data_IF_517329889757
#
_entry.id   IF_517329889757
#
_cell.length_a   1.000
_cell.length_b   1.000
_cell.length_c   1.000
_cell.angle_alpha   90.00
_cell.angle_beta   90.00
_cell.angle_gamma   90.00
#
_symmetry.space_group_name_H-M   'P 1'
#
loop_
_entity.id
_entity.type
_entity.pdbx_description
1 polymer ?
#
# COMPACT_ATOMS: atom_id res chain seq x y z
N UNK A 1 43.82 9.30 -86.07
CA UNK A 1 43.97 8.51 -85.01
C UNK A 1 44.13 9.50 -83.94
N UNK A 2 44.10 8.54 -82.80
CA UNK A 2 44.90 9.88 -81.51
C UNK A 2 44.18 11.07 -80.71
N UNK A 3 42.94 10.79 -79.99
CA UNK A 3 42.30 10.21 -78.49
C UNK A 3 42.84 11.29 -77.45
N UNK A 4 42.46 12.28 -77.00
CA UNK A 4 42.78 12.55 -76.29
C UNK A 4 41.75 12.70 -74.96
N UNK A 5 42.22 12.02 -73.89
CA UNK A 5 41.24 11.69 -73.07
C UNK A 5 41.03 12.87 -71.82
N UNK A 6 39.51 13.23 -72.00
CA UNK A 6 39.78 14.47 -71.00
C UNK A 6 39.26 13.33 -69.10
N UNK A 7 40.50 14.36 -68.50
CA UNK A 7 40.40 13.98 -67.25
C UNK A 7 39.06 14.47 -66.45
N UNK A 8 38.52 13.47 -65.64
CA UNK A 8 37.19 13.61 -65.02
C UNK A 8 37.84 13.93 -63.58
N UNK A 9 37.72 15.43 -63.13
CA UNK A 9 37.98 16.02 -61.74
C UNK A 9 36.99 15.17 -61.06
N UNK A 10 37.51 14.25 -60.02
CA UNK A 10 36.82 13.84 -58.97
C UNK A 10 36.77 14.78 -57.43
N UNK A 11 35.49 15.19 -57.50
CA UNK A 11 35.20 15.71 -56.07
C UNK A 11 34.59 14.73 -55.18
N UNK A 12 35.45 14.53 -54.32
CA UNK A 12 35.58 13.48 -53.18
C UNK A 12 34.83 14.44 -52.12
N UNK A 13 33.80 14.15 -52.26
CA UNK A 13 32.99 14.47 -51.07
C UNK A 13 33.05 13.42 -50.16
N UNK A 14 33.71 13.58 -49.19
CA UNK A 14 33.95 12.83 -47.95
C UNK A 14 32.08 12.46 -47.53
N UNK A 15 31.73 11.46 -47.82
CA UNK A 15 30.37 11.28 -47.47
C UNK A 15 31.38 10.49 -45.73
N UNK A 16 31.33 10.44 -45.25
CA UNK A 16 31.43 10.19 -43.65
C UNK A 16 30.31 9.40 -43.58
N UNK A 17 30.44 7.78 -43.86
CA UNK A 17 29.59 6.87 -43.67
C UNK A 17 30.02 6.20 -41.87
N UNK A 18 29.05 6.88 -41.15
CA UNK A 18 29.11 6.12 -39.76
C UNK A 18 29.16 4.62 -40.12
N UNK A 19 29.74 3.74 -40.31
CA UNK A 19 29.39 2.49 -39.88
C UNK A 19 29.15 2.21 -38.31
N UNK A 20 28.06 2.27 -38.01
CA UNK A 20 27.26 1.56 -36.87
C UNK A 20 28.33 0.45 -36.97
N UNK A 21 29.67 -0.20 -35.83
CA UNK A 21 30.00 -0.74 -35.70
C UNK A 21 29.15 -1.91 -34.84
N UNK A 22 28.17 -2.54 -35.74
CA UNK A 22 27.31 -3.69 -35.12
C UNK A 22 27.98 -4.44 -34.04
N UNK A 23 27.88 -4.54 -32.35
CA UNK A 23 28.58 -5.17 -31.60
C UNK A 23 28.37 -6.50 -32.09
N UNK A 24 29.25 -7.28 -32.16
CA UNK A 24 29.11 -9.06 -32.19
C UNK A 24 29.26 -9.42 -31.51
N UNK A 25 28.11 -9.86 -30.92
CA UNK A 25 27.58 -10.98 -30.07
C UNK A 25 28.17 -12.69 -30.00
N UNK A 26 28.65 -12.51 -28.87
CA UNK A 26 29.46 -14.33 -28.53
C UNK A 26 27.65 -15.17 -28.41
N UNK A 27 27.69 -16.16 -29.37
CA UNK A 27 26.25 -17.19 -29.57
C UNK A 27 26.06 -18.35 -28.11
N UNK A 28 27.56 -18.57 -27.99
CA UNK A 28 27.73 -19.38 -26.46
C UNK A 28 27.47 -18.87 -25.28
N UNK A 29 28.23 -17.41 -25.07
CA UNK A 29 27.89 -16.25 -24.17
C UNK A 29 26.54 -16.19 -24.14
N UNK A 30 25.93 -15.77 -25.12
CA UNK A 30 24.40 -15.68 -25.19
C UNK A 30 23.12 -16.62 -24.76
N UNK A 31 23.69 -17.87 -25.32
CA UNK A 31 23.03 -19.35 -24.83
C UNK A 31 23.01 -19.17 -23.24
N UNK A 32 24.46 -19.60 -23.33
CA UNK A 32 24.45 -19.90 -21.72
C UNK A 32 24.16 -18.68 -20.36
N UNK A 33 24.11 -17.74 -21.22
CA UNK A 33 23.34 -16.01 -20.17
C UNK A 33 22.44 -16.28 -20.36
N UNK A 34 21.41 -16.64 -21.20
CA UNK A 34 19.76 -16.96 -21.58
C UNK A 34 19.33 -17.54 -20.43
N UNK A 35 19.74 -18.93 -20.72
CA UNK A 35 19.00 -20.17 -20.44
C UNK A 35 19.53 -20.80 -18.99
N UNK A 36 20.82 -20.74 -18.41
CA UNK A 36 21.14 -21.36 -17.83
C UNK A 36 21.21 -20.06 -16.49
N UNK A 37 21.55 -18.95 -16.58
CA UNK A 37 21.65 -18.19 -15.58
C UNK A 37 20.61 -17.05 -15.26
N UNK A 38 20.05 -16.01 -16.59
CA UNK A 38 19.18 -15.17 -16.39
C UNK A 38 17.47 -16.04 -16.27
N UNK A 39 17.41 -17.15 -17.16
CA UNK A 39 16.12 -17.56 -17.01
C UNK A 39 15.67 -18.48 -15.25
N UNK A 40 16.90 -19.25 -14.89
CA UNK A 40 16.43 -18.99 -12.87
C UNK A 40 17.01 -17.55 -12.14
N UNK A 41 17.53 -16.77 -12.59
CA UNK A 41 17.20 -15.47 -12.18
C UNK A 41 16.18 -14.84 -11.92
N UNK A 42 15.26 -15.32 -12.98
CA UNK A 42 14.42 -14.32 -13.14
C UNK A 42 13.09 -15.23 -12.74
N UNK A 43 12.77 -16.47 -12.34
CA UNK A 43 12.55 -17.61 -11.57
C UNK A 43 12.90 -17.22 -10.32
N UNK A 44 14.18 -16.78 -9.58
CA UNK A 44 13.82 -16.53 -8.08
C UNK A 44 13.66 -14.80 -7.83
N UNK A 45 13.93 -13.98 -8.88
CA UNK A 45 12.94 -12.97 -8.54
C UNK A 45 11.70 -13.25 -8.33
N UNK A 46 10.95 -13.66 -9.26
CA UNK A 46 9.31 -13.90 -9.00
C UNK A 46 8.59 -14.96 -8.11
N UNK A 47 9.77 -15.90 -7.32
CA UNK A 47 9.12 -16.65 -6.08
C UNK A 47 9.66 -15.76 -5.03
N UNK A 48 10.38 -14.66 -5.06
CA UNK A 48 10.58 -13.79 -4.02
C UNK A 48 9.40 -12.82 -4.13
N UNK A 49 9.06 -12.10 -4.96
CA UNK A 49 8.32 -11.34 -5.01
C UNK A 49 6.81 -12.15 -4.61
N UNK A 50 6.57 -13.08 -4.99
CA UNK A 50 5.46 -13.90 -4.24
C UNK A 50 5.92 -14.61 -2.64
N UNK A 51 6.69 -15.01 -2.57
CA UNK A 51 7.50 -15.19 -0.98
C UNK A 51 6.62 -13.79 0.01
N UNK A 52 7.37 -12.22 -0.45
CA UNK A 52 7.17 -11.36 0.16
C UNK A 52 5.55 -10.84 0.01
N UNK A 53 5.04 -11.46 -1.36
CA UNK A 53 3.35 -11.37 -1.09
C UNK A 53 2.53 -12.50 0.13
N UNK A 54 3.14 -13.53 0.01
CA UNK A 54 2.53 -14.43 0.70
C UNK A 54 3.32 -14.01 2.47
N UNK A 55 4.43 -13.96 2.82
CA UNK A 55 4.69 -13.79 3.97
C UNK A 55 4.22 -12.27 4.49
N UNK A 56 3.91 -11.42 3.75
CA UNK A 56 3.30 -10.22 5.07
C UNK A 56 1.50 -10.77 4.98
N UNK A 57 1.29 -10.75 6.39
CA UNK A 57 0.55 -10.17 7.16
C UNK A 57 -0.24 -9.46 6.80
N UNK A 58 -1.54 -9.37 5.42
CA UNK A 58 -1.97 -8.51 5.09
C UNK A 58 -3.28 -8.31 6.38
N UNK A 59 -3.28 -6.67 6.32
CA UNK A 59 -4.20 -6.16 7.00
C UNK A 59 -5.24 -5.08 5.71
N UNK A 60 -6.06 -5.81 5.29
CA UNK A 60 -7.01 -5.44 4.25
C UNK A 60 -8.05 -4.31 4.73
N UNK A 61 -8.24 -3.86 5.91
CA UNK A 61 -8.56 -2.90 6.69
C UNK A 61 -8.29 -1.54 6.24
N UNK A 62 -6.79 -1.76 6.17
CA UNK A 62 -5.55 -0.62 5.66
C UNK A 62 -5.71 -0.21 3.90
N UNK A 63 -5.52 1.28 3.74
CA UNK A 63 -5.25 1.51 2.31
C UNK A 63 -4.01 0.16 2.06
N UNK A 64 -4.08 -0.52 0.94
CA UNK A 64 -3.22 -1.24 0.25
C UNK A 64 -2.32 -0.04 -0.86
N UNK A 65 -1.03 -1.04 -0.84
CA UNK A 65 0.22 -0.54 -1.42
C UNK A 65 -0.23 -0.72 -2.75
N UNK A 66 0.60 -0.05 -3.58
CA UNK A 66 0.77 -0.68 -5.14
C UNK A 66 1.78 -2.07 -5.26
N UNK A 67 2.69 -2.10 -5.06
CA UNK A 67 3.84 -2.69 -4.43
C UNK A 67 3.66 -3.23 -2.86
N UNK A 68 4.23 -4.64 -2.77
CA UNK A 68 4.62 -5.08 -1.86
C UNK A 68 5.82 -4.77 -1.93
N UNK A 69 6.37 -4.16 -0.35
CA UNK A 69 8.10 -3.97 0.08
C UNK A 69 8.39 -4.67 0.79
N UNK A 70 10.10 -5.33 0.46
CA UNK A 70 10.46 -6.18 1.46
C UNK A 70 10.60 -5.53 2.74
N UNK A 71 9.86 -6.88 3.75
CA UNK A 71 10.70 -6.47 5.32
C UNK A 71 11.77 -7.25 5.40
N UNK A 72 12.83 -6.25 5.56
CA UNK A 72 14.28 -6.90 5.59
C UNK A 72 14.36 -8.00 6.64
N UNK A 73 14.46 -8.95 5.98
CA UNK A 73 14.66 -10.52 6.69
C UNK A 73 15.85 -11.75 6.19
N UNK A 74 16.21 -11.85 7.39
CA UNK A 74 17.21 -13.14 6.98
C UNK A 74 17.46 -14.05 5.85
N UNK A 75 16.11 -15.19 5.47
CA UNK A 75 15.73 -15.71 4.38
C UNK A 75 16.02 -15.21 3.32
N UNK A 76 15.51 -14.20 2.84
CA UNK A 76 15.48 -13.62 1.27
C UNK A 76 16.49 -12.89 0.87
N UNK A 77 17.52 -12.38 1.97
CA UNK A 77 18.57 -12.41 1.57
C UNK A 77 19.96 -13.26 1.31
N UNK A 78 19.71 -14.32 1.38
CA UNK A 78 20.52 -15.22 1.14
C UNK A 78 19.95 -15.91 -0.42
N UNK A 79 18.97 -16.10 -0.40
CA UNK A 79 18.59 -16.46 -2.38
C UNK A 79 18.61 -15.29 -2.87
N UNK A 80 18.47 -13.75 -2.35
CA UNK A 80 19.34 -12.62 -3.12
C UNK A 80 20.71 -12.69 -3.58
N UNK A 81 21.47 -12.93 -2.58
CA UNK A 81 22.61 -13.06 -2.77
C UNK A 81 23.69 -14.15 -3.78
N UNK A 82 22.92 -15.09 -3.59
CA UNK A 82 22.84 -16.74 -4.51
C UNK A 82 22.50 -16.26 -6.15
N UNK A 83 21.67 -15.16 -6.44
CA UNK A 83 21.11 -14.55 -7.37
C UNK A 83 21.83 -13.90 -7.60
N UNK A 84 22.47 -12.89 -7.15
CA UNK A 84 23.44 -11.37 -7.69
C UNK A 84 24.47 -12.26 -8.10
N UNK A 85 25.27 -13.10 -7.11
CA UNK A 85 26.55 -14.09 -7.48
C UNK A 85 26.53 -14.47 -8.98
N UNK A 86 24.99 -15.32 -9.64
CA UNK A 86 25.07 -15.91 -10.47
C UNK A 86 24.73 -14.75 -11.86
N UNK A 87 24.23 -13.65 -11.34
CA UNK A 87 24.09 -12.61 -12.44
C UNK A 87 25.48 -12.31 -12.66
N UNK A 88 26.64 -11.67 -11.26
CA UNK A 88 27.54 -11.20 -11.66
C UNK A 88 28.58 -12.20 -12.64
N UNK A 89 28.38 -13.64 -13.08
CA UNK A 89 29.55 -14.30 -13.43
C UNK A 89 28.51 -13.83 -14.98
N UNK A 90 27.70 -13.13 -15.68
CA UNK A 90 27.35 -12.63 -16.87
C UNK A 90 28.10 -11.55 -16.53
N UNK A 91 28.21 -10.84 -16.15
CA UNK A 91 28.85 -9.33 -16.29
C UNK A 91 30.28 -9.19 -16.00
N UNK A 92 30.78 -10.61 -15.59
CA UNK A 92 32.51 -10.29 -15.29
C UNK A 92 33.09 -11.32 -16.40
N UNK A 93 32.09 -12.47 -16.98
CA UNK A 93 32.92 -13.29 -17.65
C UNK A 93 31.98 -13.50 -18.73
N UNK A 94 30.92 -12.74 -19.48
CA UNK A 94 30.51 -12.95 -20.38
C UNK A 94 30.13 -11.44 -21.17
N UNK A 95 31.68 -10.64 -20.95
CA UNK A 95 30.92 -9.26 -21.26
C UNK A 95 30.62 -8.93 -23.10
N UNK A 96 30.61 -10.04 -23.74
CA UNK A 96 30.55 -9.94 -25.30
C UNK A 96 29.44 -10.82 -25.20
N UNK A 97 27.96 -11.25 -24.25
CA UNK A 97 26.70 -11.35 -24.30
C UNK A 97 25.80 -10.18 -24.60
N UNK A 98 24.82 -10.26 -25.54
CA UNK A 98 23.67 -9.17 -25.66
C UNK A 98 22.68 -8.89 -24.32
N UNK A 99 23.05 -9.80 -23.10
CA UNK A 99 22.26 -9.89 -21.96
C UNK A 99 23.28 -9.98 -20.96
N UNK A 100 24.22 -8.64 -20.95
CA UNK A 100 24.71 -7.94 -19.93
C UNK A 100 24.02 -6.94 -19.44
N UNK A 101 23.49 -6.28 -20.14
CA UNK A 101 22.61 -4.92 -19.41
C UNK A 101 21.34 -5.80 -18.79
N UNK A 102 20.64 -6.56 -19.06
CA UNK A 102 19.93 -7.51 -18.69
C UNK A 102 20.12 -8.06 -17.15
N UNK A 103 21.41 -8.30 -16.52
CA UNK A 103 22.29 -9.18 -15.58
C UNK A 103 22.23 -8.14 -14.72
N UNK A 104 23.00 -6.87 -15.78
CA UNK A 104 22.44 -5.15 -14.23
C UNK A 104 20.92 -4.86 -14.05
N UNK A 105 20.45 -4.91 -14.80
CA UNK A 105 18.89 -5.16 -14.06
C UNK A 105 18.36 -5.60 -13.13
N UNK A 106 18.26 -7.07 -13.02
CA UNK A 106 18.54 -8.29 -12.47
C UNK A 106 19.31 -8.29 -10.86
N UNK A 107 20.69 -7.78 -11.28
CA UNK A 107 21.18 -7.11 -9.87
C UNK A 107 20.43 -6.00 -8.96
N UNK A 108 20.15 -4.99 -9.42
CA UNK A 108 19.70 -4.16 -9.15
C UNK A 108 18.42 -4.44 -8.30
N UNK A 109 17.72 -5.28 -9.06
CA UNK A 109 16.03 -5.56 -8.62
C UNK A 109 16.51 -6.51 -7.29
N UNK A 110 17.19 -7.53 -7.68
CA UNK A 110 17.49 -8.44 -6.44
C UNK A 110 18.39 -7.34 -5.31
N UNK A 111 19.02 -6.15 -5.14
CA UNK A 111 19.81 -5.37 -4.42
C UNK A 111 18.16 -4.63 -3.83
N UNK A 112 17.35 -4.34 -4.50
CA UNK A 112 15.85 -3.58 -4.18
C UNK A 112 14.80 -4.64 -3.08
N UNK A 113 15.16 -5.91 -3.71
CA UNK A 113 14.13 -6.95 -2.62
C UNK A 113 14.85 -7.47 -1.70
N UNK A 114 16.49 -7.38 -1.49
CA UNK A 114 17.10 -7.56 -0.25
C UNK A 114 16.61 -6.11 0.66
N UNK A 115 16.33 -5.39 0.43
CA UNK A 115 16.65 -3.87 1.26
C UNK A 115 17.79 -2.97 1.08
N UNK A 116 18.68 -3.33 0.15
CA UNK A 116 19.53 -3.09 -0.45
C UNK A 116 19.74 -1.42 -1.26
N UNK A 117 18.87 -0.75 -0.56
CA UNK A 117 18.27 0.50 -1.82
C UNK A 117 19.57 0.82 -2.49
N UNK A 118 20.49 1.34 -1.81
CA UNK A 118 21.50 2.11 -1.93
C UNK A 118 22.37 1.40 -3.16
N UNK A 119 22.44 0.36 -2.97
CA UNK A 119 23.47 -0.33 -3.98
C UNK A 119 22.53 -0.81 -5.07
N UNK A 120 21.17 -1.09 -5.54
CA UNK A 120 20.21 -0.83 -5.89
C UNK A 120 20.13 0.06 -6.86
N UNK A 121 20.12 1.47 -6.56
CA UNK A 121 20.41 2.76 -7.22
C UNK A 121 21.69 2.71 -7.55
N UNK A 122 23.08 2.35 -7.51
CA UNK A 122 24.24 2.33 -7.84
C UNK A 122 24.33 1.26 -9.28
N UNK A 123 23.50 0.27 -9.30
CA UNK A 123 23.49 -0.82 -10.14
C UNK A 123 22.27 0.09 -11.51
N UNK A 124 21.45 0.16 -11.14
CA UNK A 124 20.45 1.53 -12.30
C UNK A 124 21.29 2.29 -12.65
N UNK A 125 22.08 2.95 -11.51
CA UNK A 125 22.71 4.29 -11.98
C UNK A 125 23.71 3.96 -13.46
N UNK A 126 24.52 2.63 -13.38
CA UNK A 126 25.91 2.03 -14.29
C UNK A 126 24.63 1.63 -15.97
N UNK A 127 23.91 0.69 -15.16
CA UNK A 127 22.92 0.66 -16.68
C UNK A 127 22.33 1.86 -17.15
N UNK A 128 21.96 2.86 -16.52
CA UNK A 128 21.22 4.25 -17.25
C UNK A 128 22.54 5.08 -18.03
N UNK A 129 23.81 4.64 -17.77
CA UNK A 129 25.03 5.41 -17.96
C UNK A 129 25.75 4.40 -19.24
N UNK A 130 25.71 3.04 -19.00
CA UNK A 130 25.77 1.78 -20.55
C UNK A 130 25.21 1.27 -21.51
N UNK A 131 23.82 1.82 -21.49
CA UNK A 131 22.59 1.20 -22.39
C UNK A 131 22.04 1.78 -23.33
N UNK A 132 23.03 2.74 -23.62
CA UNK A 132 23.03 3.54 -24.92
C UNK A 132 22.63 3.09 -26.22
N UNK A 133 23.18 1.57 -26.34
CA UNK A 133 22.62 0.55 -27.59
C UNK A 133 21.20 0.04 -27.22
N UNK A 134 20.70 -0.58 -25.90
CA UNK A 134 19.57 -1.49 -25.42
C UNK A 134 18.84 -0.39 -24.36
N UNK A 135 18.40 0.61 -25.37
CA UNK A 135 17.34 1.37 -24.99
C UNK A 135 16.10 0.65 -24.42
N UNK A 136 15.87 -0.66 -24.58
CA UNK A 136 14.59 -1.25 -23.89
C UNK A 136 14.78 -1.48 -22.27
N UNK A 137 15.93 -1.34 -21.40
CA UNK A 137 16.33 -1.66 -20.24
C UNK A 137 15.95 -0.22 -19.65
N UNK A 138 15.63 0.67 -20.44
CA UNK A 138 15.86 1.92 -19.88
C UNK A 138 14.81 2.44 -19.14
N UNK A 139 13.33 1.89 -19.60
CA UNK A 139 11.96 2.32 -18.37
C UNK A 139 11.56 2.00 -17.39
N UNK A 140 12.50 0.62 -17.40
CA UNK A 140 12.78 -0.54 -16.43
C UNK A 140 13.23 0.07 -15.15
N UNK A 141 15.12 0.33 -15.67
CA UNK A 141 15.88 0.75 -14.89
C UNK A 141 15.22 2.32 -14.16
N UNK A 142 15.08 2.94 -14.98
CA UNK A 142 14.50 4.41 -14.36
C UNK A 142 12.75 4.53 -13.34
N UNK A 143 12.08 3.18 -13.85
CA UNK A 143 11.17 3.26 -12.91
C UNK A 143 11.61 2.22 -11.58
N UNK A 144 12.55 0.90 -11.40
CA UNK A 144 13.31 0.60 -10.33
C UNK A 144 13.74 1.66 -9.58
N UNK A 145 14.69 2.41 -10.35
CA UNK A 145 15.15 3.67 -9.05
C UNK A 145 14.73 4.50 -8.33
N UNK A 146 13.69 4.89 -9.28
CA UNK A 146 12.36 5.65 -8.85
C UNK A 146 11.92 4.84 -7.17
N UNK A 147 11.37 3.96 -7.36
CA UNK A 147 11.06 2.66 -6.48
C UNK A 147 12.12 2.88 -5.30
N UNK A 148 13.39 2.53 -5.61
CA UNK A 148 14.57 2.99 -4.45
C UNK A 148 14.79 4.10 -4.04
N UNK A 149 15.02 5.52 -4.88
CA UNK A 149 14.88 6.53 -4.44
C UNK A 149 13.81 6.77 -2.97
N UNK A 150 12.57 6.34 -3.53
CA UNK A 150 11.26 6.40 -2.57
C UNK A 150 11.78 5.51 -1.28
N UNK A 151 12.41 4.58 -0.72
CA UNK A 151 12.58 3.76 0.46
C UNK A 151 14.27 4.76 1.01
N UNK A 152 14.42 5.51 0.13
CA UNK A 152 15.79 6.44 1.18
C UNK A 152 14.69 7.48 0.98
N UNK A 153 13.60 8.33 1.03
CA UNK A 153 13.19 8.94 0.98
C UNK A 153 13.06 10.43 0.17
N UNK A 154 13.67 10.30 -1.17
CA UNK A 154 14.51 10.98 -1.91
C UNK A 154 13.35 11.69 -3.37
N UNK A 155 12.10 11.85 -2.90
CA UNK A 155 11.19 12.15 -3.38
C UNK A 155 10.82 12.89 -4.55
N UNK A 156 11.70 14.07 -4.80
CA UNK A 156 11.98 14.80 -6.01
C UNK A 156 13.32 14.09 -6.94
N UNK A 157 13.75 13.19 -6.60
CA UNK A 157 14.71 12.68 -7.86
C UNK A 157 13.79 11.58 -7.91
N UNK A 158 13.19 10.95 -7.47
CA UNK A 158 11.74 9.33 -7.81
C UNK A 158 11.56 10.22 -9.04
N UNK A 159 10.63 11.32 -8.38
CA UNK A 159 9.81 12.05 -9.75
C UNK A 159 10.24 11.64 -10.88
N UNK A 160 11.66 12.29 -10.97
CA UNK A 160 12.22 12.87 -12.34
C UNK A 160 12.66 11.61 -12.88
N UNK A 161 12.93 10.55 -11.57
CA UNK A 161 13.33 9.01 -12.66
C UNK A 161 11.84 8.48 -13.05
N UNK A 162 11.21 8.46 -12.39
CA UNK A 162 9.33 7.60 -13.15
C UNK A 162 9.72 8.72 -14.22
N UNK A 163 9.33 10.01 -14.26
CA UNK A 163 8.99 10.90 -15.83
C UNK A 163 10.24 10.31 -17.21
N UNK A 164 11.45 10.06 -16.23
CA UNK A 164 12.51 9.76 -17.47
C UNK A 164 11.82 8.10 -17.88
N UNK A 165 11.13 7.46 -17.14
CA UNK A 165 10.88 6.19 -17.30
C UNK A 165 9.68 6.13 -18.55
N UNK A 166 8.94 7.03 -18.33
CA UNK A 166 7.64 7.57 -19.54
C UNK A 166 8.33 7.82 -20.57
N UNK A 167 9.29 8.66 -20.85
CA UNK A 167 9.98 9.61 -22.04
C UNK A 167 11.14 8.45 -23.13
N UNK A 168 11.07 7.59 -22.23
CA UNK A 168 11.83 6.19 -22.82
C UNK A 168 10.98 4.64 -22.92
N UNK A 169 9.85 5.13 -23.10
CA UNK A 169 8.72 3.40 -23.27
C UNK A 169 8.87 3.55 -24.36
N UNK A 170 8.74 2.06 -24.51
CA UNK A 170 8.95 1.29 -25.93
C UNK A 170 7.70 0.29 -25.88
N UNK A 171 7.07 -0.22 -26.61
CA UNK A 171 5.73 -0.85 -27.33
C UNK A 171 5.70 -2.08 -26.38
N UNK A 172 6.39 -2.41 -25.23
CA UNK A 172 6.20 -3.46 -24.61
C UNK A 172 4.98 -3.56 -23.60
N UNK A 173 4.29 -4.22 -23.48
CA UNK A 173 2.70 -3.89 -22.75
C UNK A 173 3.70 -3.80 -21.25
N UNK A 174 4.59 -5.22 -20.79
CA UNK A 174 4.76 -5.35 -19.77
C UNK A 174 5.65 -4.54 -18.94
N UNK A 175 6.40 -3.59 -19.55
CA UNK A 175 7.42 -2.39 -19.24
C UNK A 175 6.16 -1.28 -19.28
N UNK A 176 4.95 -0.64 -19.66
CA UNK A 176 4.35 0.41 -19.70
C UNK A 176 3.18 -0.19 -18.72
N UNK A 177 2.82 -1.11 -18.12
CA UNK A 177 2.38 -1.80 -16.97
C UNK A 177 2.85 -1.28 -15.84
N UNK A 178 4.11 -2.03 -15.70
CA UNK A 178 5.03 -1.28 -14.44
C UNK A 178 5.18 -0.21 -14.32
N UNK A 179 5.50 0.78 -15.79
CA UNK A 179 5.93 1.99 -15.40
C UNK A 179 4.82 3.12 -14.93
N UNK A 180 3.38 3.16 -15.29
CA UNK A 180 2.24 3.32 -14.68
C UNK A 180 2.03 3.18 -13.47
N UNK A 181 2.18 1.73 -12.98
CA UNK A 181 2.32 1.46 -11.75
C UNK A 181 3.28 1.94 -10.39
N UNK A 182 4.64 2.38 -11.11
CA UNK A 182 5.63 3.11 -10.58
C UNK A 182 5.43 4.41 -10.32
N UNK A 183 4.43 5.24 -11.35
CA UNK A 183 4.03 6.82 -11.17
C UNK A 183 3.39 6.21 -10.14
N UNK A 184 1.90 5.43 -10.19
CA UNK A 184 0.45 5.91 -9.18
C UNK A 184 1.93 5.30 -8.05
N UNK A 185 2.46 4.42 -7.82
CA UNK A 185 3.30 4.37 -6.08
C UNK A 185 3.83 6.05 -5.85
N UNK A 186 4.62 6.74 -6.87
CA UNK A 186 4.84 7.52 -6.99
C UNK A 186 3.92 8.83 -6.12
N UNK A 187 2.86 8.88 -6.53
CA UNK A 187 1.65 9.63 -6.51
C UNK A 187 1.00 9.49 -5.54
N UNK A 188 0.68 8.22 -5.38
CA UNK A 188 0.64 7.45 -2.96
C UNK A 188 1.15 8.27 -2.40
N UNK A 189 2.56 7.95 -2.72
CA UNK A 189 3.55 7.94 -1.57
C UNK A 189 3.40 9.84 -0.97
N UNK A 190 3.14 10.63 -2.08
CA UNK A 190 3.18 12.01 -1.59
C UNK A 190 1.78 12.59 -1.71
N UNK A 191 1.19 11.69 -1.33
CA UNK A 191 -0.48 11.98 -1.24
C UNK A 191 -1.65 12.47 -2.42
N UNK A 192 -1.06 12.50 -3.36
CA UNK A 192 -1.47 12.81 -4.55
C UNK A 192 -2.66 11.69 -5.02
N UNK A 193 -3.58 11.37 -4.67
CA UNK A 193 -4.72 9.94 -4.34
C UNK A 193 -5.17 10.10 -5.75
N UNK A 194 -6.02 10.81 -6.18
CA UNK A 194 -6.80 11.58 -7.32
C UNK A 194 -5.86 11.37 -9.03
N UNK A 195 -4.81 11.64 -8.95
CA UNK A 195 -3.72 11.72 -9.50
C UNK A 195 -3.55 10.36 -9.79
N UNK A 196 -2.63 9.44 -9.06
CA UNK A 196 -2.73 7.77 -8.94
C UNK A 196 -3.60 7.17 -10.11
N UNK A 197 -5.12 7.29 -9.48
CA UNK A 197 -6.02 6.60 -9.85
C UNK A 197 -6.05 6.08 -11.65
N UNK A 198 -5.72 7.42 -12.74
CA UNK A 198 -5.37 6.77 -13.98
C UNK A 198 -3.98 5.89 -14.37
N UNK A 199 -2.98 6.19 -13.56
CA UNK A 199 -2.11 5.10 -13.71
C UNK A 199 -2.34 4.01 -13.20
N UNK A 200 -3.21 3.71 -12.06
CA UNK A 200 -3.53 2.34 -11.59
C UNK A 200 -4.32 1.79 -12.41
N UNK A 201 -4.78 1.99 -13.03
CA UNK A 201 -6.56 1.77 -14.16
C UNK A 201 -5.48 1.23 -15.53
N UNK A 202 -4.89 1.57 -15.82
CA UNK A 202 -4.23 1.34 -16.73
C UNK A 202 -3.16 0.60 -16.81
N UNK A 203 -2.39 0.69 -15.69
CA UNK A 203 -1.77 -0.61 -14.87
C UNK A 203 -2.74 -2.11 -15.10
N UNK A 204 -4.02 -2.14 -14.72
CA UNK A 204 -5.24 -2.85 -14.28
C UNK A 204 -5.26 -3.94 -15.52
N UNK A 205 -5.77 -2.94 -16.73
CA UNK A 205 -6.57 -3.24 -17.59
C UNK A 205 -5.02 -3.80 -18.21
N UNK A 206 -3.75 -3.50 -18.46
CA UNK A 206 -2.07 -3.38 -19.32
C UNK A 206 -1.78 -5.08 -18.47
N UNK A 207 -1.99 -5.60 -16.96
CA UNK A 207 -1.89 -6.71 -16.16
C UNK A 207 -2.30 -8.01 -16.87
N UNK A 208 -1.31 -8.69 -16.73
CA UNK A 208 -1.60 -10.22 -16.81
C UNK A 208 -1.35 -11.17 -15.55
N UNK A 209 -0.62 -10.29 -14.60
CA UNK A 209 -0.42 -11.04 -13.29
C UNK A 209 -1.67 -10.89 -12.56
N UNK A 210 -1.87 -12.12 -12.01
CA UNK A 210 -3.02 -12.23 -11.49
C UNK A 210 -3.08 -11.76 -9.86
N UNK A 211 -1.95 -11.91 -9.11
CA UNK A 211 -1.54 -11.02 -8.04
C UNK A 211 -1.90 -9.36 -8.05
N UNK A 212 -0.86 -9.05 -8.67
CA UNK A 212 -1.21 -7.84 -8.72
C UNK A 212 -2.45 -7.23 -9.47
N UNK A 213 -3.01 -7.75 -10.78
CA UNK A 213 -4.35 -7.69 -10.73
C UNK A 213 -5.40 -7.24 -9.59
N UNK A 214 -5.67 -8.31 -8.64
CA UNK A 214 -6.26 -8.38 -7.79
C UNK A 214 -6.09 -6.82 -6.51
N UNK A 215 -4.77 -7.02 -6.41
CA UNK A 215 -4.10 -5.79 -5.24
C UNK A 215 -4.82 -4.61 -6.18
N UNK A 216 -4.73 -4.34 -7.18
CA UNK A 216 -4.62 -3.30 -7.94
C UNK A 216 -6.17 -2.71 -7.95
N UNK A 217 -6.98 -3.82 -7.76
CA UNK A 217 -8.37 -3.57 -8.23
C UNK A 217 -8.90 -3.34 -6.32
N UNK A 218 -8.28 -3.63 -5.28
CA UNK A 218 -8.66 -3.73 -4.17
C UNK A 218 -8.15 -2.14 -3.83
N UNK A 219 -7.19 -1.94 -3.77
CA UNK A 219 -6.78 -0.40 -3.60
C UNK A 219 -7.10 0.62 -4.83
N UNK A 220 -7.75 0.61 -5.88
CA UNK A 220 -8.68 1.35 -6.75
C UNK A 220 -10.05 1.06 -6.09
N UNK A 221 -10.63 0.18 -5.43
CA UNK A 221 -11.66 0.54 -4.82
C UNK A 221 -11.52 1.43 -3.54
N UNK A 222 -10.64 1.12 -2.83
CA UNK A 222 -10.15 2.08 -1.87
C UNK A 222 -9.91 3.72 -1.97
N UNK A 223 -8.78 3.44 -3.40
CA UNK A 223 -9.17 5.43 -3.27
C UNK A 223 -10.40 5.62 -3.70
N UNK A 224 -11.40 4.82 -4.79
CA UNK A 224 -12.92 4.93 -4.85
C UNK A 224 -13.37 5.34 -3.83
N UNK A 225 -13.74 4.73 -2.95
CA UNK A 225 -14.41 5.01 -1.58
C UNK A 225 -13.64 6.04 -1.38
N UNK A 226 -12.46 6.33 -0.55
CA UNK A 226 -12.02 7.40 0.03
C UNK A 226 -12.32 8.89 -1.28
N UNK A 227 -12.59 8.70 -2.21
CA UNK A 227 -12.69 9.65 -2.92
C UNK A 227 -14.26 10.10 -3.08
N UNK A 228 -14.99 9.38 -2.43
CA UNK A 228 -16.96 9.67 -2.59
C UNK A 228 -17.43 8.61 -4.17
N UNK A 229 -16.40 8.62 -4.85
CA UNK A 229 -17.21 7.78 -6.03
C UNK A 229 -17.51 6.09 -5.63
N UNK A 230 -18.52 6.10 -5.09
CA UNK A 230 -19.00 4.93 -3.91
C UNK A 230 -19.30 3.75 -5.18
N UNK A 231 -20.01 4.10 -6.66
CA UNK A 231 -20.51 3.19 -7.51
C UNK A 231 -19.29 2.57 -8.21
N UNK A 232 -17.99 3.64 -8.27
CA UNK A 232 -16.76 2.82 -9.27
C UNK A 232 -15.85 1.75 -8.25
N UNK A 233 -16.52 1.96 -6.69
CA UNK A 233 -15.59 1.36 -5.66
C UNK A 233 -16.25 0.02 -5.23
N UNK A 234 -17.67 0.25 -5.59
CA UNK A 234 -18.83 -1.10 -4.82
C UNK A 234 -18.47 -1.99 -6.50
N UNK A 235 -18.55 -1.44 -7.82
CA UNK A 235 -17.69 -2.61 -8.68
C UNK A 235 -16.81 -3.33 -8.92
N UNK A 236 -15.52 -2.74 -8.11
CA UNK A 236 -14.30 -3.06 -7.87
C UNK A 236 -13.99 -4.16 -6.67
N UNK A 237 -15.24 -3.83 -4.97
CA UNK A 237 -15.20 -4.59 -4.08
C UNK A 237 -16.18 -5.55 -4.52
N UNK A 238 -17.07 -5.66 -5.32
CA UNK A 238 -18.42 -6.95 -6.14
C UNK A 238 -17.21 -7.93 -6.77
N UNK A 239 -16.62 -7.63 -7.54
CA UNK A 239 -15.62 -7.84 -8.95
C UNK A 239 -14.61 -9.04 -7.58
N UNK A 240 -14.00 -8.47 -6.64
CA UNK A 240 -12.93 -9.15 -5.36
C UNK A 240 -13.59 -10.29 -4.73
N UNK A 241 -15.09 -9.57 -4.24
CA UNK A 241 -15.72 -10.85 -3.14
C UNK A 241 -15.89 -12.19 -4.35
N UNK A 242 -15.90 -11.79 -5.29
CA UNK A 242 -16.71 -13.33 -6.14
C UNK A 242 -15.20 -13.82 -6.71
N UNK A 243 -14.07 -13.51 -6.46
CA UNK A 243 -12.99 -13.82 -7.22
C UNK A 243 -12.14 -15.11 -5.98
N UNK A 244 -11.26 -15.54 -6.61
CA UNK A 244 -10.67 -16.70 -6.20
C UNK A 244 -9.43 -15.77 -5.84
N UNK A 245 -9.78 -15.20 -4.75
CA UNK A 245 -8.42 -14.53 -3.92
C UNK A 245 -8.14 -15.09 -2.85
N UNK A 246 -7.37 -14.57 -1.42
CA UNK A 246 -6.82 -15.08 -0.41
C UNK A 246 -8.44 -13.95 0.38
N UNK A 247 -8.59 -15.29 1.58
CA UNK A 247 -9.85 -15.15 2.02
C UNK A 247 -10.02 -13.87 2.85
N UNK A 248 -9.41 -13.37 3.68
CA UNK A 248 -9.31 -11.95 3.88
C UNK A 248 -9.46 -11.14 3.00
N UNK A 249 -9.08 -10.88 2.05
CA UNK A 249 -9.24 -10.01 0.73
C UNK A 249 -10.77 -10.14 0.74
N UNK A 250 -11.12 -11.17 0.04
CA UNK A 250 -12.67 -11.33 -0.34
C UNK A 250 -13.62 -10.96 0.89
N UNK A 251 -13.26 -11.31 2.12
CA UNK A 251 -13.82 -11.12 3.41
C UNK A 251 -14.00 -9.49 3.25
N UNK A 252 -13.25 -8.51 3.60
CA UNK A 252 -13.14 -7.12 3.64
C UNK A 252 -13.54 -6.51 2.27
N UNK A 253 -13.69 -7.05 1.34
CA UNK A 253 -14.64 -6.55 0.01
C UNK A 253 -15.76 -6.73 0.26
N UNK A 254 -16.10 -7.97 0.94
CA UNK A 254 -17.73 -8.02 1.30
C UNK A 254 -18.39 -7.36 2.26
N UNK A 255 -17.41 -6.77 3.29
CA UNK A 255 -17.50 -5.83 4.14
C UNK A 255 -17.90 -4.61 3.85
N UNK A 256 -16.97 -4.06 3.35
CA UNK A 256 -17.05 -2.52 2.27
C UNK A 256 -17.88 -2.57 0.96
N UNK A 257 -18.65 -3.83 0.59
CA UNK A 257 -19.78 -3.93 -0.46
C UNK A 257 -21.08 -3.93 0.39
N UNK A 258 -20.71 -4.35 1.62
CA UNK A 258 -22.20 -4.07 2.07
C UNK A 258 -22.51 -2.36 2.79
N UNK A 259 -21.42 -2.04 3.18
CA UNK A 259 -21.32 -0.79 3.68
C UNK A 259 -22.10 0.30 2.44
N UNK A 260 -21.53 0.33 1.59
CA UNK A 260 -21.89 0.80 -0.07
C UNK A 260 -22.86 0.63 -0.54
N UNK A 261 -23.53 -0.34 -0.08
CA UNK A 261 -24.63 -0.90 -0.70
C UNK A 261 -26.34 -0.20 -0.18
N UNK A 262 -25.83 1.00 0.72
CA UNK A 262 -27.31 1.39 1.53
C UNK A 262 -28.27 1.87 0.96
N UNK A 263 -28.13 2.31 -0.53
CA UNK A 263 -28.86 2.99 -1.31
C UNK A 263 -29.78 1.68 -2.15
N UNK A 264 -29.62 0.77 -1.37
CA UNK A 264 -30.51 -0.53 -2.51
C UNK A 264 -31.28 -0.74 -1.39
N UNK A 265 -31.00 -0.27 0.37
CA UNK A 265 -32.09 -1.15 1.06
C UNK A 265 -32.91 0.16 1.66
N UNK A 266 -34.46 -0.19 2.20
CA UNK A 266 -35.10 1.16 2.97
C UNK A 266 -34.41 1.07 4.17
N UNK A 267 -34.24 0.08 5.21
CA UNK A 267 -33.72 0.31 6.22
C UNK A 267 -31.93 -0.23 6.65
N UNK A 268 -31.58 0.23 8.21
CA UNK A 268 -30.04 -0.23 8.23
C UNK A 268 -30.71 -1.88 8.80
N UNK A 269 -31.87 -2.31 9.12
CA UNK A 269 -31.99 -3.60 9.76
C UNK A 269 -31.85 -5.01 8.02
N UNK A 270 -32.65 -4.51 6.90
CA UNK A 270 -32.02 -4.65 5.72
C UNK A 270 -31.17 -5.52 5.58
N UNK A 271 -30.54 -3.92 5.27
CA UNK A 271 -28.84 -3.86 4.87
C UNK A 271 -27.98 -4.72 5.89
N UNK A 272 -28.07 -4.72 7.27
CA UNK A 272 -27.30 -5.48 8.02
C UNK A 272 -27.75 -7.07 7.72
N UNK A 273 -28.91 -7.46 7.63
CA UNK A 273 -28.87 -8.91 7.69
C UNK A 273 -28.30 -9.85 6.69
N UNK A 274 -27.66 -9.26 6.03
CA UNK A 274 -26.50 -10.17 4.68
C UNK A 274 -25.10 -10.52 6.33
N UNK A 275 -24.74 -9.11 6.70
CA UNK A 275 -23.89 -9.14 7.29
C UNK A 275 -23.71 -10.76 8.63
N UNK A 276 -25.27 -10.33 9.19
CA UNK A 276 -24.99 -11.00 10.21
C UNK A 276 -25.72 -12.34 9.95
N UNK A 277 -25.70 -12.73 9.00
CA UNK A 277 -25.60 -14.64 8.70
C UNK A 277 -24.02 -14.82 8.72
N UNK A 278 -23.11 -13.77 8.10
CA UNK A 278 -21.90 -14.15 8.24
C UNK A 278 -21.13 -14.79 9.11
N UNK A 279 -22.39 -14.08 10.53
CA UNK A 279 -21.50 -14.25 12.39
C UNK A 279 -21.95 -15.80 12.14
N UNK A 280 -22.94 -16.55 11.60
CA UNK A 280 -23.38 -17.94 11.45
C UNK A 280 -21.85 -19.00 10.70
N UNK A 281 -21.12 -18.71 10.27
CA UNK A 281 -20.37 -19.23 9.23
C UNK A 281 -19.35 -19.14 9.54
N UNK A 282 -19.00 -20.82 10.19
CA UNK A 282 -17.69 -21.36 11.05
C UNK A 282 -15.94 -20.93 10.25
N UNK A 283 -16.12 -20.52 8.70
CA UNK A 283 -15.08 -19.76 8.25
C UNK A 283 -14.98 -18.61 8.52
N UNK A 284 -15.90 -17.76 9.50
CA UNK A 284 -15.83 -16.14 9.86
C UNK A 284 -15.38 -15.67 11.32
N UNK A 285 -15.10 -17.24 12.03
CA UNK A 285 -15.02 -17.32 13.33
C UNK A 285 -14.09 -16.35 13.98
N UNK A 286 -12.77 -15.87 12.92
CA UNK A 286 -12.09 -15.28 13.47
C UNK A 286 -12.13 -13.39 13.18
N UNK A 287 -13.40 -13.10 12.64
CA UNK A 287 -13.57 -12.31 12.03
C UNK A 287 -15.13 -11.13 12.09
N UNK A 288 -15.70 -12.32 13.42
CA UNK A 288 -17.16 -11.57 14.28
C UNK A 288 -17.10 -10.21 14.83
N UNK A 289 -15.86 -9.52 15.15
CA UNK A 289 -15.56 -8.04 15.96
C UNK A 289 -15.55 -7.35 14.60
N UNK A 290 -15.02 -7.21 13.68
CA UNK A 290 -14.96 -6.93 11.49
C UNK A 290 -16.57 -6.56 11.76
N UNK A 291 -17.40 -8.25 11.68
CA UNK A 291 -18.92 -8.04 11.13
C UNK A 291 -19.89 -6.90 12.21
N UNK A 292 -19.32 -7.46 13.41
CA UNK A 292 -20.08 -6.44 14.44
C UNK A 292 -20.10 -4.69 14.26
N UNK A 293 -18.60 -4.81 14.07
CA UNK A 293 -18.05 -3.09 13.39
C UNK A 293 -18.79 -2.47 12.70
N UNK A 294 -18.59 -3.32 11.31
CA UNK A 294 -19.58 -3.07 9.63
C UNK A 294 -20.89 -2.73 10.24
N UNK A 295 -21.72 -3.75 10.91
CA UNK A 295 -23.21 -3.34 11.03
C UNK A 295 -23.47 -2.60 12.20
N UNK A 296 -22.49 -2.10 13.23
CA UNK A 296 -22.36 -0.59 13.82
C UNK A 296 -22.79 0.67 13.01
N UNK A 297 -21.37 0.50 11.93
CA UNK A 297 -21.57 1.79 10.86
C UNK A 297 -22.54 1.51 10.22
N UNK A 298 -22.98 0.39 9.71
CA UNK A 298 -24.32 1.05 8.68
C UNK A 298 -25.56 1.44 9.58
N UNK A 299 -25.52 1.37 10.62
CA UNK A 299 -27.09 1.88 11.76
C UNK A 299 -26.64 3.22 12.32
N UNK A 300 -25.11 3.35 11.87
CA UNK A 300 -24.78 4.81 12.34
C UNK A 300 -25.06 5.99 10.88
N UNK A 301 -24.74 5.01 10.00
CA UNK A 301 -25.02 5.96 8.58
C UNK A 301 -26.77 6.10 8.21
N UNK A 302 -27.31 5.43 9.00
CA UNK A 302 -28.68 5.29 9.29
C UNK A 302 -29.00 6.37 10.36
N UNK A 303 -28.51 7.02 10.88
CA UNK A 303 -28.91 7.72 12.27
C UNK A 303 -29.44 7.27 13.82
N UNK A 304 -29.39 5.53 13.51
CA UNK A 304 -29.60 4.31 14.41
C UNK A 304 -29.11 4.37 15.32
N UNK A 305 -28.76 5.39 16.47
CA UNK A 305 -27.19 5.37 17.18
C UNK A 305 -27.07 4.59 18.15
N UNK A 306 -28.30 4.62 19.01
CA UNK A 306 -28.34 3.76 19.90
C UNK A 306 -28.20 1.94 19.36
N UNK A 307 -28.57 1.37 18.25
CA UNK A 307 -28.12 0.18 18.43
C UNK A 307 -26.96 -0.01 17.59
N UNK A 308 -26.40 1.45 16.76
CA UNK A 308 -24.92 1.31 16.54
C UNK A 308 -23.85 1.13 17.23
N UNK A 309 -23.73 1.87 18.62
CA UNK A 309 -23.57 1.85 19.47
C UNK A 309 -23.46 0.34 20.28
N UNK A 310 -25.02 -0.34 20.29
CA UNK A 310 -24.97 -1.55 20.76
C UNK A 310 -24.04 -2.36 20.10
N UNK A 311 -23.56 -2.68 18.54
CA UNK A 311 -23.47 -3.20 18.08
C UNK A 311 -21.41 -3.06 17.75
N UNK A 312 -21.01 -1.80 18.05
CA UNK A 312 -20.13 -1.28 18.64
C UNK A 312 -19.63 -2.15 20.24
N UNK A 313 -19.88 -2.59 21.00
CA UNK A 313 -19.80 -2.41 21.84
C UNK A 313 -19.84 -4.10 22.16
N UNK A 314 -20.61 -4.89 21.16
CA UNK A 314 -20.63 -6.21 21.00
C UNK A 314 -19.35 -7.00 19.98
N UNK A 315 -19.07 -5.82 19.23
CA UNK A 315 -17.73 -6.40 18.19
C UNK A 315 -16.72 -6.32 19.64
N UNK A 316 -16.62 -5.53 20.79
CA UNK A 316 -15.48 -5.25 21.61
C UNK A 316 -15.49 -6.25 22.17
N UNK A 317 -16.77 -6.97 22.97
CA UNK A 317 -16.88 -7.88 23.61
C UNK A 317 -16.74 -9.44 23.13
N UNK A 318 -16.04 -9.79 21.67
CA UNK A 318 -15.88 -10.66 20.78
C UNK A 318 -14.30 -11.26 21.42
N UNK A 319 -14.48 -12.63 22.20
CA UNK A 319 -12.96 -13.51 22.48
C UNK A 319 -11.86 -12.84 21.20
N UNK A 320 -12.02 -13.27 20.20
CA UNK A 320 -10.63 -13.43 18.89
C UNK A 320 -10.58 -12.06 18.62
N UNK A 321 -11.23 -11.07 18.78
CA UNK A 321 -11.11 -9.45 18.57
C UNK A 321 -9.47 -9.47 17.89
N UNK A 322 -9.76 -8.95 16.80
CA UNK A 322 -8.21 -7.87 16.04
C UNK A 322 -7.88 -6.70 17.49
N UNK A 323 -6.66 -6.73 17.80
CA UNK A 323 -6.31 -5.59 18.45
C UNK A 323 -6.48 -4.08 17.51
N UNK A 324 -6.16 -4.37 15.91
CA UNK A 324 -6.93 -3.65 14.73
C UNK A 324 -8.25 -3.18 15.48
N UNK A 325 -8.83 -4.06 15.06
CA UNK A 325 -10.35 -3.68 15.26
C UNK A 325 -10.59 -3.20 16.41
N UNK A 326 -9.95 -3.75 17.62
CA UNK A 326 -10.56 -3.17 18.58
C UNK A 326 -9.89 -1.29 18.76
N UNK A 327 -8.58 -1.29 18.60
CA UNK A 327 -8.35 -0.11 18.19
C UNK A 327 -9.23 1.06 17.65
N UNK A 328 -10.24 0.65 16.30
CA UNK A 328 -11.23 1.62 15.34
C UNK A 328 -12.08 2.00 16.21
N UNK A 329 -12.68 0.27 17.31
CA UNK A 329 -13.79 0.12 17.67
C UNK A 329 -13.79 1.17 18.84
N UNK A 330 -12.84 1.33 19.76
CA UNK A 330 -12.57 2.36 20.90
C UNK A 330 -12.39 3.62 20.40
N UNK A 331 -11.42 4.11 19.36
CA UNK A 331 -11.20 5.38 18.95
C UNK A 331 -12.95 5.61 18.77
N UNK A 332 -13.89 5.35 17.72
CA UNK A 332 -15.45 5.67 17.45
C UNK A 332 -16.12 5.48 18.65
N UNK A 333 -15.92 4.42 19.67
CA UNK A 333 -16.87 4.98 20.91
C UNK A 333 -16.03 6.23 21.71
N UNK A 334 -15.20 6.27 21.79
CA UNK A 334 -14.32 7.57 23.14
C UNK A 334 -14.63 8.99 22.03
N UNK A 335 -14.78 9.14 20.63
CA UNK A 335 -14.91 10.12 19.51
C UNK A 335 -16.84 10.07 19.79
N UNK A 336 -17.38 9.46 19.79
CA UNK A 336 -18.67 9.64 19.85
C UNK A 336 -19.35 10.01 21.38
N UNK A 337 -19.03 9.71 22.91
CA UNK A 337 -18.55 9.94 23.58
C UNK A 337 -18.19 11.32 24.41
N UNK A 338 -17.12 11.81 23.15
CA UNK A 338 -16.34 13.29 23.57
C UNK A 338 -17.55 14.39 23.10
N UNK A 339 -18.04 13.56 22.19
CA UNK A 339 -18.75 14.91 21.24
C UNK A 339 -20.32 14.97 22.21
N UNK A 340 -20.64 13.53 23.46
CA UNK A 340 -21.81 14.00 24.15
C UNK A 340 -21.55 14.75 25.21
N UNK A 341 -20.65 15.21 25.40
CA UNK A 341 -19.72 15.56 26.60
C UNK A 341 -19.43 14.84 27.64
N UNK A 342 -19.62 14.01 27.64
CA UNK A 342 -19.55 12.40 28.75
C UNK A 342 -17.96 11.67 28.58
N UNK A 343 -17.42 12.87 28.82
CA UNK A 343 -15.96 13.10 29.01
C UNK A 343 -15.10 11.65 30.02
N UNK A 344 -15.47 11.58 31.31
CA UNK A 344 -15.26 10.96 31.85
C UNK A 344 -15.36 8.90 31.76
N UNK A 345 -16.59 8.83 30.44
CA UNK A 345 -16.84 7.67 30.01
C UNK A 345 -15.76 7.72 28.58
N UNK A 346 -15.89 9.18 27.74
CA UNK A 346 -14.82 8.82 26.71
C UNK A 346 -13.40 8.57 27.00
N UNK A 347 -13.10 9.07 28.12
CA UNK A 347 -11.46 8.73 29.08
C UNK A 347 -10.57 7.36 28.58
N UNK A 348 -12.02 6.45 29.73
CA UNK A 348 -12.05 5.28 29.94
C UNK A 348 -11.73 4.67 28.14
N UNK A 349 -12.33 5.19 27.00
CA UNK A 349 -12.25 4.74 25.77
C UNK A 349 -11.11 4.77 24.81
N UNK A 350 -10.34 6.11 25.28
CA UNK A 350 -9.47 6.88 24.91
C UNK A 350 -7.69 5.59 25.55
N UNK A 351 -8.31 5.54 26.98
CA UNK A 351 -7.76 4.63 27.60
C UNK A 351 -6.92 3.41 27.45
N UNK A 352 -8.47 2.86 26.80
CA UNK A 352 -8.75 1.34 26.17
C UNK A 352 -8.01 1.25 24.96
N UNK A 353 -7.86 2.49 24.27
CA UNK A 353 -6.96 2.88 22.99
C UNK A 353 -5.46 2.59 23.19
N UNK A 354 -5.18 2.94 24.37
CA UNK A 354 -3.79 2.81 24.77
C UNK A 354 -3.00 1.60 25.03
N UNK A 355 -3.67 0.59 25.22
CA UNK A 355 -3.68 -0.36 25.72
C UNK A 355 -3.54 -1.58 24.62
N UNK A 356 -4.21 -1.28 23.47
CA UNK A 356 -4.66 -2.54 21.90
C UNK A 356 -3.38 -1.50 20.58
N UNK A 357 -3.44 -0.56 20.77
CA UNK A 357 -2.95 0.31 19.66
C UNK A 357 -1.75 -0.45 19.39
N UNK A 358 -1.54 -0.97 17.68
CA UNK A 358 -0.95 -2.00 17.19
C UNK A 358 0.15 -0.81 16.82
N UNK A 359 1.81 -1.40 16.63
CA UNK A 359 2.79 -0.49 16.67
C UNK A 359 2.71 0.12 15.06
N UNK A 360 2.18 -0.84 14.49
CA UNK A 360 2.07 -0.51 12.45
C UNK A 360 0.67 -0.24 12.04
N UNK A 361 -0.11 0.29 13.31
CA UNK A 361 -1.59 1.06 12.77
C UNK A 361 -1.08 2.16 11.77
N UNK A 362 -2.03 2.55 10.88
CA UNK A 362 -2.01 3.81 9.68
C UNK A 362 -2.60 4.74 11.06
N UNK A 363 -1.26 6.14 10.76
CA UNK A 363 -1.44 7.12 11.17
C UNK A 363 -1.37 7.03 13.16
N UNK A 364 -0.37 5.60 13.84
CA UNK A 364 -0.27 5.64 15.00
C UNK A 364 0.35 6.91 15.98
N UNK A 365 1.04 7.89 15.05
CA UNK A 365 1.87 8.61 16.13
C UNK A 365 0.51 10.12 15.56
N UNK A 366 -0.19 9.71 14.97
CA UNK A 366 -1.25 10.71 15.10
C UNK A 366 -2.53 10.63 15.74
N UNK A 367 -2.78 9.12 16.10
CA UNK A 367 -3.42 8.98 17.10
C UNK A 367 -2.62 9.08 18.33
N UNK A 368 -1.58 9.18 18.76
CA UNK A 368 -1.24 9.01 20.05
C UNK A 368 -1.19 10.37 20.39
N UNK A 369 -0.61 11.29 19.47
CA UNK A 369 -0.83 12.51 19.65
C UNK A 369 -2.34 13.12 20.32
N UNK A 370 -3.66 12.66 19.63
CA UNK A 370 -4.98 12.82 19.57
C UNK A 370 -5.23 12.06 21.22
N UNK A 371 -4.86 10.75 21.52
CA UNK A 371 -5.18 10.81 22.79
C UNK A 371 -4.50 11.24 23.97
N UNK A 372 -2.94 12.12 23.97
CA UNK A 372 -2.49 13.44 24.89
C UNK A 372 -3.33 14.12 25.06
N UNK A 373 -3.87 14.71 24.21
CA UNK A 373 -4.77 16.26 24.01
C UNK A 373 -5.99 15.53 24.78
N UNK A 374 -6.85 14.13 24.37
CA UNK A 374 -7.66 14.03 24.95
C UNK A 374 -7.96 14.11 26.45
N UNK A 375 -6.39 12.92 26.92
CA UNK A 375 -6.29 13.48 28.33
C UNK A 375 -6.29 14.13 28.88
N UNK A 376 -5.26 15.92 28.47
CA UNK A 376 -5.44 16.99 29.22
C UNK A 376 -6.41 17.30 29.15
N UNK A 377 -7.68 17.51 28.15
CA UNK A 377 -9.20 17.87 28.41
C UNK A 377 -9.88 17.34 29.10
N UNK A 378 -10.14 15.86 29.54
CA UNK A 378 -10.70 15.25 30.33
C UNK A 378 -10.53 15.47 31.75
N UNK A 379 -9.17 16.05 32.30
CA UNK A 379 -8.47 16.26 33.07
C UNK A 379 -9.34 17.31 33.53
N UNK A 380 -8.95 18.30 32.55
CA UNK A 380 -9.37 19.69 33.16
C UNK A 380 -10.98 19.69 33.10
N UNK A 381 -12.18 19.13 32.30
CA UNK A 381 -13.01 19.06 33.14
C UNK A 381 -13.71 18.37 34.08
N UNK A 382 -12.76 17.25 34.58
CA UNK A 382 -13.13 16.64 35.60
C UNK A 382 -12.60 17.60 36.68
N UNK A 383 -11.50 18.57 36.58
CA UNK A 383 -10.96 19.38 37.85
C UNK A 383 -12.17 20.74 37.76
N UNK A 384 -12.83 20.97 36.76
CA UNK A 384 -13.73 22.14 36.70
C UNK A 384 -15.09 21.00 37.48
N UNK A 385 -15.67 20.18 37.16
CA UNK A 385 -16.33 19.78 37.20
C UNK A 385 -16.56 19.58 39.24
N UNK A 386 -15.22 19.43 39.91
CA UNK A 386 -14.74 19.37 41.11
C UNK A 386 -14.52 20.23 42.17
N UNK A 387 -14.41 21.02 41.14
CA UNK A 387 -14.85 23.06 41.69
C UNK A 387 -16.44 23.13 41.58
N UNK A 388 -16.63 22.91 40.73
CA UNK A 388 -18.14 23.60 40.82
C UNK A 388 -19.08 22.62 41.89
N UNK A 389 -18.65 21.24 41.97
CA UNK A 389 -19.21 20.46 43.27
C UNK A 389 -18.65 21.21 44.77
N UNK A 390 -17.56 21.53 44.71
CA UNK A 390 -16.81 22.03 46.09
C UNK A 390 -17.68 23.67 46.18
N UNK A 391 -17.76 24.40 44.58
CA UNK A 391 -18.43 25.69 45.19
C UNK A 391 -20.10 25.86 45.77
N UNK A 392 -20.68 24.46 45.00
CA UNK A 392 -22.16 24.15 45.62
C UNK A 392 -21.93 24.11 46.63
N UNK A 393 -21.47 22.82 47.40
CA UNK A 393 -21.04 22.45 48.48
C UNK A 393 -20.74 23.87 49.51
N UNK A 394 -19.97 24.70 49.37
CA UNK A 394 -19.68 26.23 49.73
C UNK A 394 -20.75 26.75 49.99
N UNK A 395 -21.99 26.72 49.40
CA UNK A 395 -22.82 27.74 49.21
C UNK A 395 -24.40 27.52 49.96
N UNK A 396 -23.84 25.99 50.33
CA UNK A 396 -25.17 25.79 51.29
C UNK A 396 -24.81 25.81 52.76
N UNK A 397 -26.40 26.25 53.38
CA UNK A 397 -25.70 26.19 55.02
C UNK A 397 -25.47 24.88 55.76
N UNK A 398 -25.12 24.83 56.78
CA UNK A 398 -24.23 23.74 57.41
C UNK A 398 -24.69 22.66 57.49
N UNK A 399 -26.03 22.49 57.71
CA UNK A 399 -27.11 21.02 57.38
C UNK A 399 -27.32 20.79 56.00
N UNK A 400 -27.67 21.55 55.05
CA UNK A 400 -27.42 21.22 53.58
C UNK A 400 -25.83 20.32 53.15
N UNK A 401 -25.26 20.66 53.24
CA UNK A 401 -23.81 20.36 53.50
C UNK A 401 -23.37 18.80 53.75
N UNK A 402 -23.96 18.78 55.05
CA UNK A 402 -23.71 17.79 55.50
C UNK A 402 -25.11 16.63 54.62
N UNK A 403 -25.64 16.85 54.45
CA UNK A 403 -26.84 15.96 53.95
C UNK A 403 -26.25 15.84 52.87
N UNK A 404 -25.90 16.28 51.78
CA UNK A 404 -25.30 16.27 50.66
C UNK A 404 -23.49 15.35 50.64
N UNK A 405 -22.93 16.26 51.57
CA UNK A 405 -21.86 15.09 51.74
C UNK A 405 -22.24 13.60 51.84
N UNK A 406 -23.20 13.01 52.48
CA UNK A 406 -23.05 11.70 52.92
C UNK A 406 -24.45 11.28 51.69
N UNK A 407 -24.97 11.88 50.76
CA UNK A 407 -25.66 11.35 49.50
C UNK A 407 -24.12 10.65 48.73
N UNK A 408 -23.22 11.73 48.39
CA UNK A 408 -22.14 11.54 47.63
C UNK A 408 -21.24 10.63 48.39
N UNK A 409 -21.12 10.30 49.78
CA UNK A 409 -20.64 9.43 50.24
C UNK A 409 -21.10 8.10 50.06
N UNK A 410 -22.27 8.04 50.04
CA UNK A 410 -23.11 6.56 49.55
C UNK A 410 -23.59 6.27 48.56
N UNK A 411 -22.95 6.85 47.13
CA UNK A 411 -22.64 6.79 45.87
C UNK A 411 -21.63 6.35 45.38
#
# INVERSE_FOLDING_TARGET
>A
MLGCKGVKSRNNAFERVTVEEEKEYNFRQNFTSRYNILYNANLMLENEERAIFQGTSKNFQIRQSVFDEPIGDGDAHQLMDSLIQKAYKIVNSKQESKYVNEAYLIIGKANYLKGAYHNSIEFFNHLLRTAEEQQEYLPLAYAWKSRALLQIGKTEIANKMVDSAFMTLDDSKATRTFVNAAKANYLLRIGQELEAIPYLEYALESNSKTLDKYRWQFLLAQLYKDNGQFDKALTYFNAISKSNVPFDMAFEASLQRSLLQGGKYDSADEQVRPLLRMLREGKNDGYQDQILFQAGQIYEQKDDIAKALSYFKKSLAQPNRSNYQATETYLKLGDYYFGEKQYVVAQNYYDSVATVLPADYTDVNKVRRKLGYMNEITQLYADIARKDTLLYLASLDEQGRGEKVNTYAND
#
